data_IF_539513269635
#
_entry.id   IF_539513269635
#
_cell.length_a   1.000
_cell.length_b   1.000
_cell.length_c   1.000
_cell.angle_alpha   90.00
_cell.angle_beta   90.00
_cell.angle_gamma   90.00
#
_symmetry.space_group_name_H-M   'P 1'
#
loop_
_entity.id
_entity.type
_entity.pdbx_description
1 polymer ?
#
# COMPACT_ATOMS: atom_id res chain seq x y z
N UNK A 1 -36.14 17.97 -13.77
CA UNK A 1 -35.43 17.15 -12.95
C UNK A 1 -34.47 17.81 -12.17
N UNK A 2 -34.82 18.15 -10.79
CA UNK A 2 -33.34 18.58 -10.52
C UNK A 2 -32.84 17.40 -9.92
N UNK A 3 -31.14 17.39 -9.89
CA UNK A 3 -30.55 16.34 -9.71
C UNK A 3 -29.56 17.26 -8.74
N UNK A 4 -30.38 16.71 -7.35
CA UNK A 4 -30.00 17.58 -6.16
C UNK A 4 -28.44 16.57 -6.13
N UNK A 5 -27.45 16.89 -6.51
CA UNK A 5 -26.30 16.03 -6.33
C UNK A 5 -26.06 16.42 -4.87
N UNK A 6 -26.63 15.90 -3.86
CA UNK A 6 -26.12 15.57 -2.57
C UNK A 6 -25.27 15.51 -2.33
N UNK A 7 -23.75 16.57 -2.47
CA UNK A 7 -22.70 15.89 -1.60
C UNK A 7 -22.78 15.34 -0.40
N UNK A 8 -22.09 14.42 -0.72
CA UNK A 8 -21.63 13.30 0.75
C UNK A 8 -21.07 13.98 1.34
N UNK A 9 -21.49 13.77 2.48
CA UNK A 9 -20.49 14.15 3.44
C UNK A 9 -19.20 13.39 3.95
N UNK A 10 -18.06 14.67 3.79
CA UNK A 10 -16.76 13.28 3.25
C UNK A 10 -16.21 12.65 4.38
N UNK A 11 -17.33 12.09 5.75
CA UNK A 11 -17.23 10.98 6.41
C UNK A 11 -18.00 9.93 5.78
N UNK A 12 -19.48 10.47 5.65
CA UNK A 12 -20.15 9.29 4.65
C UNK A 12 -19.22 8.42 3.44
N UNK A 13 -18.51 9.76 2.84
CA UNK A 13 -17.58 9.21 1.54
C UNK A 13 -16.28 8.09 2.00
N UNK A 14 -15.89 8.76 3.48
CA UNK A 14 -14.79 7.93 4.05
C UNK A 14 -15.07 6.32 4.54
N UNK A 15 -16.34 6.49 4.58
CA UNK A 15 -16.89 5.19 5.38
C UNK A 15 -16.95 4.08 3.96
N UNK A 16 -17.21 4.79 3.14
CA UNK A 16 -17.37 3.92 2.20
C UNK A 16 -16.48 3.30 1.18
N UNK A 17 -15.24 4.42 1.70
CA UNK A 17 -13.76 3.88 1.16
C UNK A 17 -13.07 2.62 1.90
N UNK A 18 -13.76 3.14 3.39
CA UNK A 18 -13.50 1.69 3.89
C UNK A 18 -13.94 0.94 3.80
N UNK A 19 -15.55 0.63 3.69
CA UNK A 19 -16.26 -0.68 3.29
C UNK A 19 -15.38 -1.25 1.88
N UNK A 20 -14.92 -0.59 1.38
CA UNK A 20 -13.93 -1.01 -0.41
C UNK A 20 -12.87 -1.81 0.26
N UNK A 21 -12.07 -1.12 0.89
CA UNK A 21 -10.76 -1.71 2.04
C UNK A 21 -11.34 -3.16 2.30
N UNK A 22 -11.82 -3.18 3.30
CA UNK A 22 -12.44 -4.34 4.05
C UNK A 22 -12.96 -5.41 2.99
N UNK A 23 -13.68 -4.98 1.89
CA UNK A 23 -13.89 -5.97 0.99
C UNK A 23 -12.64 -5.99 -0.02
N UNK A 24 -11.80 -5.71 -0.14
CA UNK A 24 -10.42 -6.03 -0.95
C UNK A 24 -9.76 -6.76 -0.61
N UNK A 25 -9.15 -6.66 1.02
CA UNK A 25 -8.23 -7.29 1.97
C UNK A 25 -8.26 -9.12 1.77
N UNK A 26 -9.85 -9.49 1.51
CA UNK A 26 -9.58 -11.43 0.93
C UNK A 26 -8.93 -11.57 -0.26
N UNK A 27 -9.19 -10.54 -1.05
CA UNK A 27 -8.59 -10.73 -2.30
C UNK A 27 -7.45 -10.21 -2.63
N UNK A 28 -6.13 -9.68 -1.54
CA UNK A 28 -4.60 -9.38 -1.58
C UNK A 28 -4.14 -10.40 -1.20
N UNK A 29 -2.74 -10.80 -1.75
CA UNK A 29 -1.97 -11.44 -1.24
C UNK A 29 -0.89 -10.67 -0.28
N UNK A 30 -1.49 -11.83 0.85
CA UNK A 30 -0.99 -11.61 2.14
C UNK A 30 0.49 -12.22 2.26
N UNK A 31 1.66 -10.96 2.47
CA UNK A 31 3.18 -12.14 2.79
C UNK A 31 3.27 -11.98 4.59
N UNK A 32 3.15 -13.36 4.88
CA UNK A 32 3.68 -13.22 6.23
C UNK A 32 2.96 -12.56 7.06
N UNK A 33 1.68 -12.65 6.71
CA UNK A 33 0.70 -12.08 7.49
C UNK A 33 1.04 -9.85 7.33
N UNK A 34 1.84 -9.83 6.18
CA UNK A 34 1.61 -8.52 5.72
C UNK A 34 0.94 -8.15 4.59
N UNK A 35 0.03 -7.00 4.38
CA UNK A 35 -0.66 -6.68 2.71
C UNK A 35 0.24 -4.99 2.73
N UNK A 36 0.95 -4.93 1.43
CA UNK A 36 1.21 -4.03 0.99
C UNK A 36 0.27 -3.12 0.91
N UNK A 37 0.36 -1.85 0.89
CA UNK A 37 -0.32 -0.47 0.87
C UNK A 37 -0.59 -0.46 -1.28
N UNK A 38 0.78 -0.73 -1.55
CA UNK A 38 0.28 -0.60 -3.18
C UNK A 38 -0.23 -1.66 -3.93
N UNK A 39 -0.49 -3.48 -3.09
CA UNK A 39 -1.85 -4.06 -3.50
C UNK A 39 -3.05 -3.66 -2.91
N UNK A 40 -3.00 -2.88 -2.30
CA UNK A 40 -4.42 -2.34 -1.69
C UNK A 40 -4.67 -1.20 -2.92
N UNK A 41 -4.11 -0.10 -3.01
CA UNK A 41 -4.26 0.56 -4.19
C UNK A 41 -4.39 -0.02 -5.32
N UNK A 42 -3.58 -0.94 -6.26
CA UNK A 42 -3.58 -1.80 -7.27
C UNK A 42 -5.52 -2.38 -7.63
N UNK A 43 -6.04 -2.69 -6.16
CA UNK A 43 -7.36 -3.59 -6.03
C UNK A 43 -8.49 -2.69 -5.41
N UNK A 44 -8.10 -1.37 -4.91
CA UNK A 44 -9.15 -0.67 -4.78
C UNK A 44 -9.35 0.63 -5.66
N UNK A 45 -8.32 1.24 -6.07
CA UNK A 45 -7.96 2.35 -7.22
C UNK A 45 -7.89 3.50 -6.17
N UNK A 46 -7.85 3.69 -4.79
CA UNK A 46 -8.36 4.38 -3.72
C UNK A 46 -6.87 5.52 -3.67
N UNK A 47 -6.80 6.78 -3.78
CA UNK A 47 -5.52 7.73 -3.51
C UNK A 47 -4.95 7.07 -2.60
N UNK A 48 -3.46 7.32 -2.56
CA UNK A 48 -2.73 6.61 -1.40
C UNK A 48 -3.22 7.83 0.06
N UNK A 49 -3.13 8.74 -0.23
CA UNK A 49 -3.70 9.81 1.16
C UNK A 49 -4.72 9.26 1.40
N UNK A 50 -6.04 9.07 0.88
CA UNK A 50 -6.97 8.04 1.78
C UNK A 50 -6.95 6.83 2.17
N UNK A 51 -6.27 5.99 1.86
CA UNK A 51 -5.53 4.70 2.35
C UNK A 51 -5.41 5.40 3.47
N UNK A 52 -3.68 6.39 3.73
CA UNK A 52 -3.12 6.45 4.91
C UNK A 52 -4.54 7.03 6.10
N UNK A 53 -5.04 7.73 5.58
CA UNK A 53 -6.27 8.37 6.25
C UNK A 53 -7.14 7.24 7.20
N UNK A 54 -7.54 6.17 6.31
CA UNK A 54 -8.59 4.93 6.73
C UNK A 54 -7.40 4.48 7.58
N UNK A 55 -6.05 4.17 6.93
CA UNK A 55 -5.87 3.14 8.03
C UNK A 55 -5.04 3.69 9.35
N UNK A 56 -4.81 5.16 8.87
CA UNK A 56 -4.77 5.64 10.54
C UNK A 56 -5.64 5.85 11.58
N UNK A 57 -6.77 5.38 11.14
CA UNK A 57 -7.80 5.35 12.39
C UNK A 57 -8.02 4.00 13.21
N UNK A 58 -7.29 3.03 12.29
CA UNK A 58 -7.00 2.04 13.30
C UNK A 58 -8.52 0.61 12.91
N UNK A 59 -9.62 1.35 12.27
CA UNK A 59 -10.82 0.99 12.93
C UNK A 59 -11.56 0.19 11.71
N UNK A 60 -10.34 -0.49 10.65
CA UNK A 60 -10.77 -1.54 10.00
C UNK A 60 -10.72 -3.06 10.79
N UNK A 61 -11.68 -3.81 9.74
CA UNK A 61 -11.75 -5.20 10.15
C UNK A 61 -11.10 -6.25 9.01
N UNK A 62 -9.52 -6.47 10.12
CA UNK A 62 -8.35 -7.15 9.16
C UNK A 62 -9.41 -8.72 8.85
N UNK A 63 -9.15 -9.18 8.40
CA UNK A 63 -8.63 -11.35 8.37
C UNK A 63 -7.75 -11.53 8.39
N UNK A 64 -8.24 -12.46 9.30
CA UNK A 64 -7.46 -13.55 10.40
C UNK A 64 -5.65 -13.65 9.80
N UNK A 65 -5.43 -13.91 8.40
CA UNK A 65 -4.69 -13.74 7.59
C UNK A 65 -3.69 -12.60 7.63
N UNK A 66 -4.23 -11.19 8.38
CA UNK A 66 -3.76 -10.24 8.13
C UNK A 66 -3.78 -9.63 9.33
N UNK A 67 -2.25 -9.50 10.15
CA UNK A 67 -1.91 -8.69 11.24
C UNK A 67 -1.30 -7.18 11.35
N UNK A 68 -0.94 -7.08 9.59
CA UNK A 68 -0.21 -5.67 9.64
C UNK A 68 -0.32 -5.12 8.53
N UNK A 69 -0.51 -3.98 7.98
CA UNK A 69 -0.73 -3.51 6.36
C UNK A 69 0.38 -2.29 6.81
N UNK A 70 1.24 -2.97 5.24
CA UNK A 70 2.34 -1.68 4.84
C UNK A 70 2.46 -0.44 4.55
N UNK A 71 2.70 0.69 5.03
CA UNK A 71 2.10 1.51 4.52
C UNK A 71 3.02 2.30 3.73
N UNK A 72 4.31 1.92 3.66
CA UNK A 72 5.66 2.46 2.37
C UNK A 72 5.50 1.68 1.54
N UNK A 73 4.68 2.42 0.70
CA UNK A 73 4.91 2.53 -1.16
C UNK A 73 6.24 1.82 -1.35
N UNK A 74 6.25 0.67 -2.40
CA UNK A 74 7.88 0.48 -2.80
C UNK A 74 7.84 0.91 -4.45
N UNK A 75 6.45 0.81 -4.81
CA UNK A 75 6.00 1.23 -6.36
C UNK A 75 6.97 2.88 -6.57
N UNK A 76 7.58 2.74 -6.86
CA UNK A 76 9.10 3.93 -7.05
C UNK A 76 7.71 4.78 -8.32
N UNK A 77 7.29 5.77 -7.77
CA UNK A 77 6.91 6.55 -8.75
C UNK A 77 8.07 7.27 -9.96
N UNK A 78 8.31 6.31 -10.61
CA UNK A 78 9.38 7.37 -11.55
C UNK A 78 10.13 8.19 -11.65
N UNK A 79 10.96 8.80 -10.48
CA UNK A 79 11.49 9.41 -10.30
C UNK A 79 13.19 9.34 -10.38
N UNK A 80 13.97 8.17 -9.12
CA UNK A 80 14.57 8.16 -8.70
C UNK A 80 15.13 6.74 -9.13
N UNK A 81 15.53 6.73 -10.55
CA UNK A 81 16.81 5.46 -11.07
C UNK A 81 17.79 5.71 -9.94
N UNK A 82 18.12 4.40 -9.26
CA UNK A 82 19.35 4.12 -9.31
C UNK A 82 20.23 4.08 -8.07
N UNK A 83 19.87 3.72 -7.12
CA UNK A 83 21.37 3.16 -6.02
C UNK A 83 21.63 2.16 -6.25
N UNK A 84 22.59 1.89 -7.48
CA UNK A 84 23.32 0.93 -7.71
C UNK A 84 24.13 0.49 -6.89
N UNK A 85 23.79 -0.90 -6.43
CA UNK A 85 24.48 -1.51 -5.44
C UNK A 85 25.77 -1.52 -5.32
N UNK A 86 26.93 -0.93 -5.21
CA UNK A 86 28.54 -0.49 -5.40
C UNK A 86 28.77 -2.44 -5.54
N UNK A 87 28.92 -3.15 -6.69
CA UNK A 87 29.32 -4.13 -6.14
C UNK A 87 30.98 -4.84 -5.38
N UNK A 88 30.95 -4.90 -4.41
CA UNK A 88 31.86 -5.88 -3.40
C UNK A 88 32.99 -5.91 -4.26
N UNK A 89 34.28 -5.00 -5.20
CA UNK A 89 35.45 -5.84 -6.04
C UNK A 89 36.04 -6.93 -4.56
N UNK A 90 35.82 -7.89 -5.08
CA UNK A 90 36.77 -8.69 -4.20
C UNK A 90 38.50 -8.55 -5.11
N UNK A 91 38.87 -7.99 -4.42
CA UNK A 91 40.27 -8.02 -3.98
C UNK A 91 40.94 -9.64 -4.67
N UNK A 92 41.33 -9.94 -6.15
CA UNK A 92 42.02 -11.19 -6.09
C UNK A 92 43.76 -11.28 -5.35
N UNK A 93 43.80 -11.77 -4.43
CA UNK A 93 44.82 -11.81 -3.97
C UNK A 93 46.17 -12.04 -5.27
N UNK A 94 47.18 -11.58 -5.46
CA UNK A 94 48.16 -11.83 -6.41
C UNK A 94 49.05 -13.05 -5.50
N UNK A 95 48.66 -14.55 -5.74
CA UNK A 95 49.76 -15.25 -5.03
C UNK A 95 51.17 -14.54 -5.74
N UNK A 96 52.48 -14.28 -5.46
CA UNK A 96 53.67 -14.69 -5.88
C UNK A 96 54.58 -16.29 -5.57
N UNK A 97 54.65 -16.85 -6.43
CA UNK A 97 55.84 -17.64 -6.48
C UNK A 97 56.97 -17.19 -5.99
#
# INVERSE_FOLDING_TARGET
MNTTTEALSDEEMLARYKQAVERAMPHIPVKNGVVEIDSLWVETSIPYTLLQEILARNDLILPENVQRINTISRVRTGEERGKKRKPRRRKKNKVRD
#
